data_IF_074287341458
#
_entry.id   IF_074287341458
#
_cell.length_a   1.000
_cell.length_b   1.000
_cell.length_c   1.000
_cell.angle_alpha   90.00
_cell.angle_beta   90.00
_cell.angle_gamma   90.00
#
_symmetry.space_group_name_H-M   'P 1'
#
loop_
_entity.id
_entity.type
_entity.pdbx_description
1 polymer ?
#
# COMPACT_ATOMS: atom_id res chain seq x y z
N UNK A 1 -58.11 -27.21 35.96
CA UNK A 1 -56.94 -28.10 36.93
C UNK A 1 -55.27 -26.80 36.34
N UNK A 2 -54.59 -26.56 37.63
CA UNK A 2 -53.47 -26.39 37.32
C UNK A 2 -52.95 -25.42 36.76
N UNK A 3 -52.16 -24.03 36.82
CA UNK A 3 -51.53 -23.56 37.72
C UNK A 3 -50.94 -22.59 37.48
N UNK A 4 -50.81 -21.72 38.33
CA UNK A 4 -49.97 -20.30 37.65
C UNK A 4 -48.29 -20.55 38.16
N UNK A 5 -47.33 -20.15 38.20
CA UNK A 5 -45.72 -20.20 38.44
C UNK A 5 -44.89 -19.81 37.65
N UNK A 6 -44.61 -18.59 37.70
CA UNK A 6 -43.64 -17.61 38.18
C UNK A 6 -42.02 -17.90 37.36
N UNK A 7 -41.54 -16.87 36.91
CA UNK A 7 -40.10 -16.22 37.28
C UNK A 7 -39.08 -16.97 36.73
N UNK A 8 -38.06 -16.09 36.17
CA UNK A 8 -36.31 -16.39 36.14
C UNK A 8 -35.71 -16.07 34.79
N UNK A 9 -35.69 -14.92 34.49
CA UNK A 9 -35.11 -13.77 34.51
C UNK A 9 -33.30 -15.07 34.10
N UNK A 10 -33.00 -14.95 32.83
CA UNK A 10 -31.21 -14.90 33.12
C UNK A 10 -31.05 -14.77 31.02
N UNK A 11 -30.57 -14.01 30.90
CA UNK A 11 -29.52 -14.13 29.72
C UNK A 11 -29.11 -15.11 28.09
N UNK A 12 -29.76 -14.82 26.92
CA UNK A 12 -28.80 -15.69 26.24
C UNK A 12 -28.30 -14.02 25.29
N UNK A 13 -27.90 -13.27 25.91
CA UNK A 13 -27.29 -12.78 24.70
C UNK A 13 -25.78 -12.86 24.68
N UNK A 14 -24.95 -13.66 23.89
CA UNK A 14 -23.61 -14.53 23.46
C UNK A 14 -23.94 -14.99 22.55
N UNK A 15 -23.48 -14.51 21.19
CA UNK A 15 -21.90 -14.12 20.78
C UNK A 15 -22.00 -13.51 19.39
N UNK A 16 -21.85 -12.04 19.59
CA UNK A 16 -21.46 -10.73 18.69
C UNK A 16 -19.98 -10.47 20.27
N UNK A 17 -19.30 -10.79 20.43
CA UNK A 17 -17.97 -9.93 21.11
C UNK A 17 -17.17 -9.22 20.01
N UNK A 18 -17.77 -8.36 19.69
CA UNK A 18 -16.56 -7.25 18.93
C UNK A 18 -15.18 -7.34 19.57
N UNK A 19 -14.90 -8.06 18.20
CA UNK A 19 -13.33 -7.37 18.16
C UNK A 19 -13.34 -6.54 17.40
N UNK A 20 -13.95 -5.27 17.89
CA UNK A 20 -13.55 -3.84 17.42
C UNK A 20 -12.87 -3.69 18.89
N UNK A 21 -11.52 -4.37 19.06
CA UNK A 21 -10.56 -3.31 19.62
C UNK A 21 -10.66 -1.85 18.69
N UNK A 22 -11.29 -1.29 19.91
CA UNK A 22 -11.54 0.69 19.66
C UNK A 22 -10.44 0.62 19.40
N UNK A 23 -8.90 0.94 18.95
CA UNK A 23 -7.77 1.45 18.99
C UNK A 23 -8.42 2.70 20.27
N UNK A 24 -7.12 2.44 21.27
CA UNK A 24 -7.41 3.91 22.20
C UNK A 24 -7.23 4.93 21.29
N UNK A 25 -7.94 5.95 21.20
CA UNK A 25 -7.96 7.06 20.62
C UNK A 25 -6.35 8.16 20.59
N UNK A 26 -5.01 7.32 21.16
CA UNK A 26 -3.48 7.34 21.50
C UNK A 26 -3.24 7.38 20.27
N UNK A 27 -3.45 6.39 19.25
CA UNK A 27 -2.44 6.29 18.28
C UNK A 27 -2.90 6.64 16.91
N UNK A 28 -3.42 7.89 16.94
CA UNK A 28 -4.06 8.50 15.38
C UNK A 28 -2.29 9.12 14.77
N UNK A 29 -2.05 9.14 13.51
CA UNK A 29 -1.06 9.36 12.97
C UNK A 29 -1.00 10.99 13.14
N UNK A 30 0.20 11.27 14.03
CA UNK A 30 0.73 12.57 13.74
C UNK A 30 1.45 13.17 12.92
N UNK A 31 1.77 14.00 12.25
CA UNK A 31 3.04 14.63 10.64
C UNK A 31 3.85 15.64 11.43
N UNK A 32 4.73 15.75 10.68
CA UNK A 32 5.94 16.56 11.12
C UNK A 32 5.54 18.18 10.47
N UNK A 33 6.48 19.09 10.42
CA UNK A 33 5.85 20.24 9.50
C UNK A 33 5.84 19.55 8.03
N UNK A 34 6.76 18.82 7.49
CA UNK A 34 6.80 18.30 6.24
C UNK A 34 6.22 16.86 5.94
N UNK A 35 4.88 16.83 6.53
CA UNK A 35 3.85 16.06 6.24
C UNK A 35 4.03 14.75 6.33
N UNK A 36 5.29 14.29 7.27
CA UNK A 36 5.49 12.65 7.49
C UNK A 36 5.23 12.20 8.87
N UNK A 37 4.78 11.23 9.00
CA UNK A 37 4.48 10.62 10.35
C UNK A 37 5.50 10.38 10.72
N UNK A 38 5.47 10.56 12.54
CA UNK A 38 6.44 10.44 13.18
C UNK A 38 6.29 9.78 14.66
N UNK A 39 4.86 9.61 14.81
CA UNK A 39 4.28 8.85 16.15
C UNK A 39 4.36 6.92 15.89
N UNK A 40 4.91 6.42 15.02
CA UNK A 40 4.67 5.15 13.99
C UNK A 40 5.52 4.56 13.92
N UNK A 41 5.78 3.33 14.05
CA UNK A 41 7.12 3.01 13.52
C UNK A 41 7.50 3.25 12.15
N UNK A 42 8.58 2.86 11.45
CA UNK A 42 9.02 3.22 10.45
C UNK A 42 9.39 2.39 9.79
N UNK A 43 9.44 1.82 8.09
CA UNK A 43 9.61 0.73 7.32
C UNK A 43 11.16 0.52 7.51
N UNK A 44 11.99 -0.46 7.93
CA UNK A 44 13.26 -0.47 7.87
C UNK A 44 14.03 -1.56 7.06
N UNK A 45 13.12 -2.31 6.73
CA UNK A 45 13.19 -3.36 5.77
C UNK A 45 11.99 -4.00 4.89
N UNK A 46 11.80 -3.88 3.65
CA UNK A 46 11.30 -4.99 3.05
C UNK A 46 11.75 -5.90 2.29
N UNK A 47 10.87 -7.59 2.48
CA UNK A 47 12.35 -8.23 1.66
C UNK A 47 11.02 -9.04 0.74
N UNK A 48 10.86 -9.06 -1.03
CA UNK A 48 10.04 -10.08 -1.29
C UNK A 48 11.00 -10.72 -1.86
N UNK A 49 10.16 -12.25 -2.27
CA UNK A 49 10.75 -13.77 -2.26
C UNK A 49 9.56 -14.19 -3.64
N UNK A 50 10.00 -14.30 -4.57
CA UNK A 50 9.02 -15.04 -5.83
C UNK A 50 9.58 -16.23 -6.34
N UNK A 51 9.30 -17.64 -6.55
CA UNK A 51 10.58 -18.50 -6.59
C UNK A 51 11.65 -18.08 -6.10
N UNK A 52 12.64 -18.68 -7.08
CA UNK A 52 14.08 -18.43 -6.42
C UNK A 52 14.59 -16.60 -6.27
N UNK A 53 13.80 -15.70 -6.96
CA UNK A 53 14.44 -14.50 -6.67
C UNK A 53 13.89 -13.90 -5.22
N UNK A 54 15.01 -12.93 -5.11
CA UNK A 54 14.76 -12.23 -3.52
C UNK A 54 15.28 -10.92 -3.72
N UNK A 55 14.27 -10.07 -3.70
CA UNK A 55 14.91 -8.37 -3.17
C UNK A 55 14.62 -7.83 -2.11
N UNK A 56 15.31 -7.39 -1.42
CA UNK A 56 15.37 -6.81 -0.13
C UNK A 56 15.81 -5.43 -0.56
N UNK A 57 14.69 -4.45 0.18
CA UNK A 57 14.92 -2.66 0.28
C UNK A 57 15.31 -2.74 2.40
N UNK A 58 16.15 -1.70 2.23
CA UNK A 58 16.43 -1.41 3.55
C UNK A 58 17.12 -0.02 3.48
N UNK A 59 15.57 0.78 4.15
CA UNK A 59 15.63 2.07 4.54
C UNK A 59 16.24 2.80 6.00
N UNK A 60 16.96 3.98 5.55
CA UNK A 60 17.62 4.56 6.53
C UNK A 60 16.93 6.19 6.62
N UNK A 61 16.67 6.46 7.62
CA UNK A 61 15.79 7.64 8.18
C UNK A 61 16.34 8.92 8.90
N UNK A 62 16.93 9.97 8.91
CA UNK A 62 16.95 10.82 10.00
C UNK A 62 16.26 11.01 11.33
N UNK A 63 16.67 11.79 12.16
CA UNK A 63 16.36 12.34 13.13
C UNK A 63 14.54 12.45 13.49
N UNK A 64 14.09 12.76 12.10
CA UNK A 64 12.79 13.57 12.27
C UNK A 64 12.04 12.87 11.20
N UNK A 65 12.64 11.43 10.99
CA UNK A 65 11.78 10.66 10.32
C UNK A 65 11.68 10.52 9.12
N UNK A 66 12.39 11.13 8.34
CA UNK A 66 12.23 11.48 7.06
C UNK A 66 13.46 10.52 6.56
N UNK A 67 12.75 9.66 5.41
CA UNK A 67 13.94 9.14 4.87
C UNK A 67 15.37 9.72 4.01
N UNK A 68 16.06 9.40 4.28
CA UNK A 68 17.27 9.95 3.67
C UNK A 68 17.90 9.19 2.54
N UNK A 69 17.99 7.95 2.21
CA UNK A 69 18.55 6.53 1.70
C UNK A 69 17.94 5.65 1.59
N UNK A 70 17.70 4.41 0.43
CA UNK A 70 17.37 3.01 0.31
C UNK A 70 18.32 2.41 -0.31
N UNK A 71 18.72 1.16 0.05
CA UNK A 71 19.48 0.35 -0.97
C UNK A 71 18.51 -0.91 -1.10
N UNK A 72 18.57 -0.99 -2.62
CA UNK A 72 18.11 -2.41 -2.95
C UNK A 72 18.93 -3.67 -3.42
N UNK A 73 18.60 -4.65 -3.03
CA UNK A 73 19.44 -6.02 -3.45
C UNK A 73 18.76 -6.66 -4.01
N UNK A 74 18.87 -7.32 -5.02
CA UNK A 74 18.27 -8.13 -5.91
C UNK A 74 18.98 -9.55 -6.15
N UNK A 75 18.75 -10.53 -6.19
CA UNK A 75 19.21 -12.03 -5.99
C UNK A 75 18.24 -12.98 -7.17
N UNK A 76 18.91 -12.53 -8.44
CA UNK A 76 18.23 -13.79 -9.38
C UNK A 76 19.26 -14.45 -10.15
N UNK A 77 18.93 -15.78 -10.99
CA UNK A 77 19.83 -16.20 -12.15
C UNK A 77 21.63 -15.96 -11.15
N UNK A 78 21.25 -16.63 -9.59
CA UNK A 78 22.81 -16.39 -9.69
C UNK A 78 23.49 -15.16 -9.17
N UNK A 79 23.21 -14.39 -9.60
CA UNK A 79 23.66 -12.88 -9.51
C UNK A 79 23.09 -12.20 -8.68
N UNK A 80 23.97 -11.07 -8.13
CA UNK A 80 23.15 -10.07 -7.02
C UNK A 80 23.16 -8.67 -7.74
N UNK A 81 22.50 -7.84 -7.59
CA UNK A 81 22.11 -6.83 -8.08
C UNK A 81 22.36 -5.84 -7.13
N UNK A 82 22.70 -4.75 -6.66
CA UNK A 82 22.59 -3.38 -5.64
C UNK A 82 22.66 -2.06 -6.09
N UNK A 83 21.36 -1.20 -5.69
CA UNK A 83 21.01 -0.37 -5.94
C UNK A 83 20.74 0.50 -4.79
N UNK A 84 21.46 1.91 -5.43
CA UNK A 84 21.56 2.56 -3.65
C UNK A 84 20.81 4.26 -4.11
N UNK A 85 19.47 4.41 -3.76
CA UNK A 85 18.30 5.57 -3.83
C UNK A 85 19.21 6.73 -2.82
N UNK A 86 19.28 7.61 -3.28
CA UNK A 86 19.30 9.00 -2.02
C UNK A 86 18.08 9.71 -2.19
N UNK A 87 17.74 10.49 -0.84
CA UNK A 87 16.47 11.12 -1.13
C UNK A 87 16.78 12.56 -0.30
N UNK A 88 16.77 13.48 -0.88
CA UNK A 88 17.34 14.92 -0.66
C UNK A 88 15.77 15.57 -0.47
N UNK A 89 15.62 16.42 0.72
CA UNK A 89 14.48 17.10 1.28
C UNK A 89 14.55 18.69 0.82
N UNK A 90 13.77 19.08 0.35
CA UNK A 90 13.84 20.76 0.48
C UNK A 90 11.85 21.66 0.43
N UNK A 91 12.36 22.61 0.75
CA UNK A 91 11.00 23.13 0.71
C UNK A 91 10.07 22.84 -0.35
N UNK A 92 8.55 22.11 -0.06
CA UNK A 92 7.52 21.97 -0.84
C UNK A 92 8.41 20.76 -1.99
N UNK A 93 9.33 20.31 -1.78
CA UNK A 93 10.24 19.40 -2.74
C UNK A 93 10.62 18.28 -2.48
N UNK A 94 10.91 16.95 -2.53
CA UNK A 94 11.33 16.00 -2.52
C UNK A 94 12.41 15.54 -3.78
N UNK A 95 13.46 14.88 -3.81
CA UNK A 95 14.11 14.44 -4.98
C UNK A 95 14.90 13.27 -4.45
N UNK A 96 14.42 12.06 -5.10
CA UNK A 96 14.59 10.81 -4.91
C UNK A 96 15.66 10.81 -6.41
N UNK A 97 16.71 10.01 -6.19
CA UNK A 97 17.59 9.58 -7.50
C UNK A 97 18.65 8.33 -6.92
N UNK A 98 18.84 7.44 -7.95
CA UNK A 98 19.66 6.63 -8.52
C UNK A 98 19.99 6.72 -9.51
N UNK A 99 21.61 6.03 -9.94
CA UNK A 99 22.31 6.22 -10.80
C UNK A 99 22.41 7.07 -11.80
N UNK A 100 22.42 8.39 -11.48
CA UNK A 100 22.26 9.37 -11.67
C UNK A 100 20.88 10.14 -12.76
N UNK A 101 20.04 9.02 -12.42
CA UNK A 101 18.59 9.31 -12.81
C UNK A 101 17.82 9.98 -11.40
N UNK A 102 17.10 10.83 -11.60
CA UNK A 102 15.93 11.02 -10.97
C UNK A 102 14.77 12.15 -10.52
N UNK A 103 13.55 11.41 -9.89
CA UNK A 103 12.18 11.92 -9.84
C UNK A 103 12.62 13.14 -8.62
N UNK A 104 11.93 14.38 -8.78
CA UNK A 104 10.96 15.17 -8.03
C UNK A 104 9.44 14.86 -8.02
N UNK A 105 9.39 15.12 -6.78
CA UNK A 105 8.25 15.23 -5.95
C UNK A 105 7.94 16.71 -5.52
N UNK A 106 6.95 17.05 -6.08
CA UNK A 106 6.37 18.84 -5.92
C UNK A 106 5.43 18.46 -4.83
N UNK A 107 5.63 19.31 -3.76
CA UNK A 107 4.23 19.20 -2.79
C UNK A 107 3.90 20.32 -2.06
N UNK A 108 2.37 20.11 -2.18
CA UNK A 108 1.55 21.24 -1.16
C UNK A 108 0.97 20.88 -0.05
N UNK A 109 1.07 21.05 1.14
CA UNK A 109 0.34 20.93 2.69
C UNK A 109 0.96 19.45 3.29
N UNK A 110 2.08 19.07 2.62
CA UNK A 110 2.59 18.05 3.15
C UNK A 110 1.51 16.57 2.16
N UNK A 111 1.28 17.17 0.93
CA UNK A 111 0.77 15.94 -0.37
C UNK A 111 1.95 16.22 -1.37
N UNK A 112 1.80 15.47 -2.29
CA UNK A 112 2.43 15.32 -3.32
C UNK A 112 2.04 15.94 -4.80
N UNK A 113 1.70 17.03 -5.11
CA UNK A 113 0.59 17.54 -6.15
C UNK A 113 1.50 17.14 -7.66
N UNK A 114 2.35 16.99 -7.78
CA UNK A 114 3.17 16.79 -9.33
C UNK A 114 4.28 16.17 -8.71
N UNK A 115 5.00 15.57 -9.92
CA UNK A 115 6.13 14.59 -9.98
C UNK A 115 6.76 14.66 -11.32
N UNK A 116 7.82 15.25 -11.57
CA UNK A 116 8.90 15.25 -13.15
C UNK A 116 9.79 14.27 -12.73
N UNK A 117 10.04 13.04 -14.03
CA UNK A 117 10.75 12.07 -14.09
C UNK A 117 11.95 12.80 -14.77
N UNK A 118 13.29 12.43 -14.92
CA UNK A 118 14.53 12.80 -15.51
C UNK A 118 14.55 11.78 -16.63
N UNK A 119 14.33 10.70 -16.91
CA UNK A 119 14.25 9.80 -17.97
C UNK A 119 13.03 9.26 -18.48
N UNK A 120 12.00 9.76 -18.37
CA UNK A 120 10.79 9.59 -18.86
C UNK A 120 10.14 8.39 -18.30
N UNK A 121 9.98 7.91 -16.92
CA UNK A 121 9.32 7.17 -16.10
C UNK A 121 7.98 6.94 -15.84
N UNK A 122 7.49 6.22 -15.28
CA UNK A 122 5.77 6.21 -15.06
C UNK A 122 5.23 6.81 -14.32
N UNK A 123 5.86 8.17 -13.78
CA UNK A 123 5.54 9.17 -13.15
C UNK A 123 5.98 10.37 -13.67
N UNK A 124 6.43 10.23 -14.90
CA UNK A 124 7.14 11.20 -15.41
C UNK A 124 5.65 12.79 -15.92
N UNK A 125 6.06 13.61 -15.00
CA UNK A 125 5.17 14.77 -15.21
C UNK A 125 3.46 14.52 -14.70
N UNK A 126 3.48 13.63 -13.89
CA UNK A 126 2.13 13.36 -13.32
C UNK A 126 1.57 14.12 -11.97
N UNK A 127 0.59 14.59 -12.32
CA UNK A 127 -0.06 15.18 -11.26
C UNK A 127 -1.45 14.48 -10.64
N UNK A 128 -1.17 15.15 -9.17
CA UNK A 128 -1.93 13.86 -8.25
C UNK A 128 -2.91 14.78 -7.71
N UNK A 129 -4.08 14.10 -7.80
CA UNK A 129 -5.98 14.76 -7.58
C UNK A 129 -6.20 14.01 -5.89
N UNK A 130 -6.35 14.80 -4.63
CA UNK A 130 -7.07 14.22 -3.89
C UNK A 130 -8.52 14.07 -3.10
N UNK A 131 -9.02 13.46 -2.89
CA UNK A 131 -10.18 13.40 -1.59
C UNK A 131 -9.86 14.97 -0.65
N UNK A 132 -11.41 15.22 -0.50
CA UNK A 132 -11.42 15.57 1.55
C UNK A 132 -10.71 15.26 2.36
N UNK A 133 -10.38 14.19 2.91
CA UNK A 133 -9.51 13.08 3.31
C UNK A 133 -8.23 13.12 3.07
N UNK A 134 -7.50 13.49 2.20
CA UNK A 134 -6.42 13.57 1.57
C UNK A 134 -5.75 12.54 1.25
N UNK A 135 -6.79 10.99 0.66
CA UNK A 135 -6.78 9.67 -0.68
C UNK A 135 -6.99 10.57 -1.47
N UNK A 136 -5.86 10.00 -2.29
CA UNK A 136 -5.60 9.68 -4.04
C UNK A 136 -6.44 9.55 -4.32
N UNK A 137 -6.78 10.37 -5.63
CA UNK A 137 -8.43 9.71 -6.07
C UNK A 137 -8.07 9.69 -7.53
N UNK A 138 -7.22 10.50 -8.49
CA UNK A 138 -6.12 10.10 -9.33
C UNK A 138 -4.97 11.22 -9.43
N UNK A 139 -3.97 9.89 -10.65
CA UNK A 139 -3.01 10.57 -11.29
C UNK A 139 -3.35 10.68 -12.72
N UNK A 140 -2.84 11.79 -13.58
CA UNK A 140 -2.58 12.37 -14.55
C UNK A 140 -1.48 12.70 -15.39
N UNK A 141 -1.76 11.97 -16.46
CA UNK A 141 0.00 11.93 -17.14
C UNK A 141 -0.35 12.36 -18.43
N UNK A 142 -1.75 12.75 -19.32
CA UNK A 142 -1.90 13.81 -20.01
C UNK A 142 -3.64 14.04 -19.90
N UNK A 143 -3.85 14.63 -20.93
CA UNK A 143 -5.26 14.81 -20.87
C UNK A 143 -6.32 13.98 -20.87
N UNK A 144 -5.87 12.88 -21.45
CA UNK A 144 -7.03 11.24 -22.07
C UNK A 144 -6.18 10.59 -20.88
N UNK A 145 -5.35 10.63 -20.53
CA UNK A 145 -4.57 9.26 -19.71
C UNK A 145 -4.43 9.59 -18.33
N UNK A 146 -5.45 8.87 -17.41
CA UNK A 146 -4.98 8.96 -16.23
C UNK A 146 -5.64 7.10 -15.52
N UNK A 147 -5.09 7.30 -14.43
CA UNK A 147 -5.02 6.23 -13.12
C UNK A 147 -6.27 6.68 -11.96
N UNK A 148 -7.78 6.30 -12.21
CA UNK A 148 -8.29 6.73 -11.07
C UNK A 148 -8.51 6.18 -10.00
N UNK A 149 -8.87 6.01 -8.81
CA UNK A 149 -8.83 5.76 -7.19
C UNK A 149 -10.23 6.15 -6.52
N UNK A 150 -11.04 4.77 -6.09
CA UNK A 150 -12.31 5.13 -5.60
C UNK A 150 -11.95 4.74 -4.37
N UNK A 151 -12.47 5.43 -3.36
CA UNK A 151 -12.25 5.12 -2.15
C UNK A 151 -13.86 5.22 -0.85
N UNK A 152 -14.15 4.05 -0.11
CA UNK A 152 -15.19 3.76 0.35
C UNK A 152 -14.84 3.87 1.56
N UNK A 153 -14.98 5.65 2.54
CA UNK A 153 -14.63 5.54 3.78
C UNK A 153 -12.83 5.08 3.33
N UNK A 154 -11.83 4.75 4.63
CA UNK A 154 -10.75 4.44 4.60
C UNK A 154 -10.31 3.24 3.43
N UNK A 155 -11.09 2.33 2.78
CA UNK A 155 -11.16 1.35 2.22
C UNK A 155 -10.79 1.68 0.57
N UNK A 156 -9.53 1.70 -0.11
CA UNK A 156 -9.58 1.64 -1.45
C UNK A 156 -10.18 0.57 -1.86
N UNK A 157 -11.36 0.91 -2.76
CA UNK A 157 -12.25 -0.10 -3.60
C UNK A 157 -11.84 -0.62 -5.06
N UNK A 158 -11.61 0.29 -5.96
CA UNK A 158 -11.28 0.31 -7.07
C UNK A 158 -10.19 1.53 -7.19
N UNK A 159 -9.62 0.62 -8.47
CA UNK A 159 -8.66 1.33 -9.40
C UNK A 159 -8.87 1.37 -10.78
N UNK A 160 -8.98 2.33 -11.71
CA UNK A 160 -9.39 2.10 -13.11
C UNK A 160 -8.84 2.99 -14.24
N UNK A 161 -7.91 2.68 -14.85
CA UNK A 161 -7.69 3.20 -16.36
C UNK A 161 -8.40 4.05 -16.91
N UNK A 162 -8.03 5.21 -17.46
CA UNK A 162 -9.03 5.77 -18.54
C UNK A 162 -9.04 5.22 -19.88
N UNK A 163 -8.17 5.26 -20.36
CA UNK A 163 -8.58 4.26 -21.88
C UNK A 163 -9.23 2.96 -21.85
N UNK A 164 -9.33 2.15 -20.63
CA UNK A 164 -10.28 0.87 -20.76
C UNK A 164 -11.56 0.88 -19.70
N UNK A 165 -12.29 0.32 -19.78
CA UNK A 165 -13.09 -0.10 -19.52
C UNK A 165 -13.46 -1.15 -18.88
N UNK A 166 -12.40 -2.21 -19.20
CA UNK A 166 -12.23 -3.43 -18.73
C UNK A 166 -11.26 -3.29 -17.85
N UNK A 167 -10.23 -2.68 -17.68
CA UNK A 167 -8.82 -2.73 -17.12
C UNK A 167 -9.51 -1.67 -15.39
N UNK A 168 -9.89 -2.61 -14.78
CA UNK A 168 -10.11 -2.35 -13.43
C UNK A 168 -10.10 -3.77 -12.58
N UNK A 169 -9.00 -2.91 -11.25
CA UNK A 169 -9.11 -3.84 -10.10
C UNK A 169 -10.08 -3.45 -9.05
N UNK A 170 -10.24 -4.44 -8.52
CA UNK A 170 -11.53 -4.21 -7.63
C UNK A 170 -11.22 -4.77 -6.16
N UNK A 171 -11.18 -4.04 -5.36
CA UNK A 171 -10.36 -4.84 -3.65
C UNK A 171 -11.77 -4.94 -2.97
N UNK A 172 -11.44 -5.90 -2.10
CA UNK A 172 -12.68 -6.41 -1.55
C UNK A 172 -11.70 -6.70 0.34
N UNK A 173 -12.45 -6.77 1.33
CA UNK A 173 -12.20 -6.79 2.39
C UNK A 173 -13.37 -7.03 3.48
N UNK A 174 -12.77 -7.95 4.12
CA UNK A 174 -13.48 -8.46 5.47
C UNK A 174 -13.13 -8.05 6.96
N UNK A 175 -12.69 -6.46 6.56
CA UNK A 175 -12.25 -5.90 7.88
C UNK A 175 -10.94 -6.35 8.44
N UNK A 176 -10.17 -6.75 8.29
CA UNK A 176 -8.93 -6.99 8.90
C UNK A 176 -8.43 -5.62 8.87
N UNK A 177 -6.98 -5.51 9.86
CA UNK A 177 -6.27 -4.01 9.87
C UNK A 177 -5.42 -4.30 10.51
N UNK A 178 -4.08 -3.09 10.62
CA UNK A 178 -2.93 -3.18 11.07
C UNK A 178 -2.97 -1.67 11.38
N UNK A 179 -1.51 -1.34 12.82
CA UNK A 179 -1.58 -0.23 13.09
C UNK A 179 -0.88 0.07 11.94
N UNK A 180 -0.05 0.54 11.29
CA UNK A 180 0.69 1.10 10.14
C UNK A 180 -0.09 0.99 8.71
N UNK A 181 0.71 0.21 7.76
CA UNK A 181 0.18 0.20 6.63
C UNK A 181 0.62 -0.59 5.87
N UNK A 182 0.05 -1.06 4.86
CA UNK A 182 0.98 -2.21 3.98
C UNK A 182 1.53 -1.90 2.56
N UNK A 183 2.78 -2.12 2.95
CA UNK A 183 4.12 -1.26 1.97
C UNK A 183 3.86 -1.14 0.92
N UNK A 184 3.95 -2.38 0.26
CA UNK A 184 3.22 -2.79 -1.28
C UNK A 184 1.77 -2.45 -1.81
N UNK A 185 0.86 -1.39 -1.23
CA UNK A 185 -0.57 -0.87 -1.67
C UNK A 185 0.10 0.41 -2.86
N UNK A 186 1.33 0.74 -2.22
CA UNK A 186 1.79 2.17 -3.23
C UNK A 186 2.00 1.48 -4.34
N UNK A 187 2.96 0.66 -4.78
CA UNK A 187 2.97 -0.35 -6.04
C UNK A 187 2.08 0.62 -7.02
N UNK A 188 1.10 0.37 -6.57
CA UNK A 188 -0.19 1.04 -8.00
C UNK A 188 0.04 2.21 -8.25
N UNK A 189 0.59 3.47 -7.68
CA UNK A 189 1.39 4.61 -8.16
C UNK A 189 2.39 4.58 -8.70
N UNK A 190 2.93 3.75 -8.45
CA UNK A 190 4.52 3.64 -9.04
C UNK A 190 5.62 2.37 -8.20
N UNK A 191 5.85 1.34 -9.39
CA UNK A 191 6.48 0.98 -8.48
C UNK A 191 8.73 1.27 -8.07
N UNK A 192 8.61 0.33 -7.36
CA UNK A 192 10.47 0.29 -6.33
C UNK A 192 10.95 2.01 -6.35
N UNK A 193 9.91 2.46 -5.63
CA UNK A 193 10.02 3.87 -5.26
C UNK A 193 10.48 3.82 -3.77
N UNK A 194 11.20 3.89 -3.53
CA UNK A 194 11.12 3.75 -2.14
C UNK A 194 11.18 5.01 -0.82
N UNK A 195 10.71 6.54 -1.06
CA UNK A 195 10.33 7.21 -0.58
C UNK A 195 8.83 7.22 -0.63
N UNK A 196 7.96 6.43 -1.67
CA UNK A 196 6.46 6.17 -1.68
C UNK A 196 6.25 4.60 -0.61
N UNK A 197 7.03 3.79 -0.59
CA UNK A 197 7.18 2.76 0.61
C UNK A 197 7.33 3.18 2.08
N UNK A 198 8.21 4.06 2.09
CA UNK A 198 8.67 4.70 3.35
C UNK A 198 7.41 5.65 3.88
N UNK A 199 6.59 6.35 3.15
CA UNK A 199 6.11 7.61 3.28
C UNK A 199 4.65 7.60 2.38
N UNK A 200 4.21 6.66 2.16
CA UNK A 200 2.60 6.46 1.87
C UNK A 200 1.67 7.64 1.87
N UNK A 201 2.04 8.31 2.79
CA UNK A 201 0.98 9.49 3.19
C UNK A 201 1.00 10.72 2.74
N UNK A 202 2.66 10.29 1.79
CA UNK A 202 2.51 12.06 1.12
C UNK A 202 1.63 11.45 -0.26
N UNK A 203 1.56 10.46 -0.57
CA UNK A 203 0.63 9.80 -1.77
C UNK A 203 -0.53 10.26 -1.54
N UNK A 204 -1.07 10.00 -0.19
CA UNK A 204 -2.60 9.71 -0.13
C UNK A 204 -2.91 8.34 0.07
N UNK A 205 -1.66 7.48 -0.16
CA UNK A 205 -2.01 5.81 -0.29
C UNK A 205 -1.94 5.12 1.50
N UNK A 206 -1.23 5.84 2.42
CA UNK A 206 -1.34 5.44 3.83
C UNK A 206 -2.81 5.19 4.05
N UNK A 207 -2.92 3.60 3.95
CA UNK A 207 -4.09 3.19 4.44
C UNK A 207 -3.93 1.70 5.73
N UNK A 208 -5.07 1.79 6.77
CA UNK A 208 -4.58 0.39 7.82
C UNK A 208 -5.26 -0.33 7.49
N UNK A 209 -6.34 -0.20 6.57
CA UNK A 209 -7.37 -1.68 5.81
C UNK A 209 -6.75 -2.46 5.13
N UNK A 210 -7.00 -3.67 5.51
CA UNK A 210 -6.02 -4.87 4.66
C UNK A 210 -7.05 -5.14 3.34
N UNK A 211 -6.46 -5.20 2.03
CA UNK A 211 -7.25 -5.94 1.48
C UNK A 211 -7.62 -7.33 1.49
N UNK A 212 -7.97 -8.75 1.08
CA UNK A 212 -8.16 -9.88 1.58
C UNK A 212 -7.81 -10.03 0.05
N UNK A 213 -8.36 -9.84 -0.89
CA UNK A 213 -8.34 -9.95 -2.30
C UNK A 213 -8.20 -8.80 -3.75
N UNK A 214 -7.85 -9.01 -4.48
CA UNK A 214 -8.09 -7.58 -5.92
C UNK A 214 -8.19 -8.68 -6.97
N UNK A 215 -9.04 -8.06 -7.38
CA UNK A 215 -9.57 -8.97 -8.98
C UNK A 215 -9.53 -7.72 -10.09
N UNK A 216 -9.00 -8.68 -11.26
CA UNK A 216 -8.73 -7.67 -12.50
C UNK A 216 -9.39 -8.60 -13.57
N UNK A 217 -10.19 -8.06 -14.51
CA UNK A 217 -10.74 -9.48 -15.72
C UNK A 217 -10.53 -7.87 -17.09
N UNK A 218 -9.59 -8.37 -17.77
CA UNK A 218 -9.26 -8.05 -19.46
C UNK A 218 -10.03 -8.87 -20.26
N UNK A 219 -9.63 -8.31 -21.47
CA UNK A 219 -10.37 -9.09 -22.67
C UNK A 219 -9.62 -11.02 -22.34
N UNK A 220 -8.82 -10.69 -22.46
CA UNK A 220 -8.02 -12.29 -22.52
C UNK A 220 -7.69 -12.60 -21.29
N UNK A 221 -7.54 -12.19 -20.39
CA UNK A 221 -7.11 -12.69 -18.46
C UNK A 221 -8.28 -12.08 -18.01
N UNK A 222 -7.91 -13.12 -16.37
CA UNK A 222 -8.79 -12.78 -15.18
C UNK A 222 -7.53 -13.13 -14.53
N UNK A 223 -7.65 -12.02 -13.47
CA UNK A 223 -6.89 -12.30 -12.19
C UNK A 223 -6.87 -12.25 -11.16
N UNK A 224 -7.04 -13.07 -9.84
CA UNK A 224 -7.18 -13.11 -8.86
C UNK A 224 -5.74 -13.00 -7.89
N UNK A 225 -5.77 -12.18 -6.96
CA UNK A 225 -5.10 -11.67 -6.04
C UNK A 225 -5.07 -12.13 -4.69
N UNK A 226 -4.67 -13.05 -4.02
CA UNK A 226 -5.64 -13.20 -2.64
C UNK A 226 -4.54 -12.98 -1.39
N UNK A 227 -4.83 -12.54 -0.44
CA UNK A 227 -3.60 -11.86 0.55
C UNK A 227 -4.30 -12.69 2.00
N UNK A 228 -2.68 -13.23 2.31
CA UNK A 228 -2.94 -13.24 3.85
C UNK A 228 -2.17 -12.60 4.76
N UNK A 229 -1.99 -12.39 6.09
CA UNK A 229 -1.15 -11.53 6.52
C UNK A 229 -0.60 -11.83 8.15
N UNK A 230 1.03 -12.03 8.52
CA UNK A 230 1.05 -11.90 9.76
C UNK A 230 1.39 -10.86 9.88
N UNK A 231 1.46 -10.68 11.48
CA UNK A 231 1.65 -8.84 12.28
C UNK A 231 2.57 -9.59 13.28
N UNK A 232 3.36 -8.37 13.72
CA UNK A 232 4.12 -8.30 14.84
C UNK A 232 3.46 -7.98 16.09
N UNK A 233 4.30 -8.03 17.40
CA UNK A 233 3.94 -7.85 18.31
C UNK A 233 3.11 -6.75 19.03
N UNK A 234 3.32 -5.69 18.12
CA UNK A 234 2.84 -4.32 18.09
C UNK A 234 1.56 -3.88 16.65
N UNK A 235 1.70 -5.04 16.08
CA UNK A 235 0.37 -5.32 15.41
C UNK A 235 0.65 -4.20 14.01
N UNK A 236 1.80 -4.43 13.80
CA UNK A 236 1.84 -4.32 12.23
C UNK A 236 2.24 -5.17 11.30
N UNK A 237 1.95 -4.69 10.09
CA UNK A 237 2.14 -6.19 9.23
C UNK A 237 3.51 -6.93 9.28
N UNK A 238 3.65 -7.98 9.84
CA UNK A 238 5.01 -8.38 9.93
C UNK A 238 5.51 -9.50 8.50
N UNK A 239 4.57 -9.92 7.96
CA UNK A 239 4.33 -10.59 6.58
C UNK A 239 2.98 -10.43 5.86
N UNK A 240 3.52 -10.26 4.67
CA UNK A 240 2.31 -10.72 3.34
C UNK A 240 2.14 -11.74 2.65
N UNK A 241 1.71 -12.89 2.23
CA UNK A 241 1.55 -14.02 1.75
C UNK A 241 0.67 -13.55 0.06
N UNK A 242 0.87 -13.04 -0.67
CA UNK A 242 -0.16 -13.07 -2.06
C UNK A 242 -0.08 -14.24 -2.81
N UNK A 243 -0.85 -14.88 -3.06
CA UNK A 243 -1.54 -15.76 -4.41
C UNK A 243 -1.98 -15.56 -5.33
N UNK A 244 -1.20 -15.16 -6.43
CA UNK A 244 -1.52 -14.51 -7.69
C UNK A 244 -2.34 -15.72 -8.86
N UNK A 245 -3.58 -15.71 -8.99
CA UNK A 245 -4.09 -16.82 -10.33
C UNK A 245 -4.31 -15.99 -11.22
N UNK A 246 -3.94 -16.52 -12.84
CA UNK A 246 -4.03 -15.90 -13.79
C UNK A 246 -4.95 -16.86 -14.37
N UNK A 247 -6.23 -16.49 -14.99
CA UNK A 247 -6.72 -17.57 -15.67
C UNK A 247 -6.90 -17.01 -17.32
N UNK A 248 -6.85 -17.81 -18.41
CA UNK A 248 -6.76 -16.99 -19.97
C UNK A 248 -8.16 -17.55 -20.26
N UNK A 249 -8.99 -16.58 -20.55
CA UNK A 249 -10.51 -16.78 -20.80
C UNK A 249 -10.85 -17.19 -22.15
N UNK A 250 -9.30 -17.40 -23.27
CA UNK A 250 -9.86 -18.23 -24.44
C UNK A 250 -9.91 -19.95 -24.18
N UNK A 251 -9.01 -20.51 -23.51
CA UNK A 251 -9.19 -21.97 -23.56
C UNK A 251 -9.06 -22.39 -21.47
N UNK A 252 -9.17 -21.48 -20.59
CA UNK A 252 -9.69 -21.48 -18.98
C UNK A 252 -8.54 -22.38 -18.63
N UNK A 253 -7.15 -22.04 -19.23
CA UNK A 253 -5.95 -22.42 -18.29
C UNK A 253 -5.20 -21.51 -17.23
N UNK A 254 -4.99 -21.71 -16.19
CA UNK A 254 -4.63 -21.40 -14.98
C UNK A 254 -3.85 -21.73 -14.63
N UNK A 255 -2.79 -20.48 -14.15
CA UNK A 255 -1.56 -20.58 -13.20
C UNK A 255 -1.73 -19.79 -12.13
N UNK A 256 -1.37 -20.48 -11.09
CA UNK A 256 -0.82 -19.54 -9.66
C UNK A 256 1.46 -19.79 -8.93
N UNK A 257 0.58 -18.25 -8.69
CA UNK A 257 1.44 -18.22 -8.59
C UNK A 257 1.67 -17.19 -6.75
N UNK A 258 2.85 -17.43 -5.99
CA UNK A 258 3.10 -16.65 -4.61
C UNK A 258 4.37 -16.41 -4.22
N UNK A 259 3.78 -15.02 -4.41
CA UNK A 259 5.28 -14.18 -3.79
C UNK A 259 5.01 -13.81 -1.93
N UNK A 260 6.06 -13.48 -1.28
CA UNK A 260 6.23 -13.84 0.00
C UNK A 260 6.65 -12.34 -0.13
N UNK A 261 6.19 -11.18 0.93
CA UNK A 261 6.82 -10.19 1.57
C UNK A 261 6.99 -10.07 3.18
N UNK A 262 8.02 -9.97 3.51
CA UNK A 262 8.44 -10.03 4.79
C UNK A 262 8.70 -8.42 4.87
N UNK A 263 8.18 -7.60 6.33
CA UNK A 263 8.57 -6.23 6.62
C UNK A 263 9.15 -5.91 8.21
N UNK A 264 10.12 -5.40 8.37
CA UNK A 264 10.69 -4.90 9.71
C UNK A 264 10.04 -3.69 9.71
N UNK A 265 9.54 -3.12 11.28
CA UNK A 265 9.60 -1.88 11.73
C UNK A 265 10.29 -1.53 12.98
N UNK A 266 10.81 -0.38 12.77
CA UNK A 266 11.68 0.29 13.92
C UNK A 266 10.75 1.68 14.61
#
# INVERSE_FOLDING_TARGET
MKTFRLIGMALLAVVMSMNFTSCSDDDEPSKNDDGVITNQKQLVELRMTYEDEVSITEYSYDSNGKLVSATNTEQYDGSTHTSTYTVTWGANKIIESRNGEAITYTLENGLITHTSDSDGGDLDNTDFTYNANNQLVKLQYDEEDYLSYTWQGEKLTKMAWSFSDEDIHELSYSGKTCKGYLPIMVWSVDDLRPLLEAHPELAGMRCNQLPDKIYSKEENYETTEQYSYTFDKDGYVESCTEVSTYKRLNNNETRTETTIYTFKWE
#
